data_IF_255939676051
#
_entry.id   IF_255939676051
#
_cell.length_a   1.000
_cell.length_b   1.000
_cell.length_c   1.000
_cell.angle_alpha   90.00
_cell.angle_beta   90.00
_cell.angle_gamma   90.00
#
_symmetry.space_group_name_H-M   'P 1'
#
loop_
_entity.id
_entity.type
_entity.pdbx_description
1 polymer ?
#
# COMPACT_ATOMS: atom_id res chain seq x y z
N UNK A 1 40.85 6.24 13.91
CA UNK A 1 40.48 6.95 14.81
C UNK A 1 38.85 7.89 14.52
N UNK A 2 37.73 7.21 14.87
CA UNK A 2 36.18 8.06 14.69
C UNK A 2 36.12 8.90 16.10
N UNK A 3 36.36 10.10 15.47
CA UNK A 3 36.01 11.14 16.92
C UNK A 3 34.59 11.47 16.88
N UNK A 4 34.02 11.25 18.15
CA UNK A 4 32.95 11.08 18.51
C UNK A 4 32.59 13.08 18.80
N UNK A 5 31.83 13.42 17.73
CA UNK A 5 31.62 14.81 18.36
C UNK A 5 30.13 14.91 19.52
N UNK A 6 30.13 15.42 20.34
CA UNK A 6 29.13 15.22 21.55
C UNK A 6 28.76 16.67 21.23
N UNK A 7 27.58 16.77 20.67
CA UNK A 7 26.66 17.74 20.65
C UNK A 7 25.47 17.96 21.73
N UNK A 8 25.81 19.12 22.55
CA UNK A 8 24.97 19.58 23.41
C UNK A 8 23.46 20.07 23.16
N UNK A 9 22.29 19.78 22.89
CA UNK A 9 20.92 20.95 22.61
C UNK A 9 20.23 19.71 22.06
N UNK A 10 18.93 20.80 21.90
CA UNK A 10 17.70 19.70 21.58
C UNK A 10 17.98 19.78 19.53
N UNK A 11 17.69 18.23 19.70
CA UNK A 11 17.63 18.24 18.13
C UNK A 11 16.30 18.93 17.03
N UNK A 12 16.28 19.57 16.34
CA UNK A 12 15.52 19.98 15.70
C UNK A 12 15.83 19.62 14.17
N UNK A 13 14.26 19.16 13.29
CA UNK A 13 14.01 18.43 12.11
C UNK A 13 13.67 19.70 11.57
N UNK A 14 14.27 19.88 10.01
CA UNK A 14 13.68 20.98 9.34
C UNK A 14 14.42 20.51 7.97
N UNK A 15 13.11 20.06 6.81
CA UNK A 15 13.49 20.04 5.59
C UNK A 15 14.36 18.38 5.16
N UNK A 16 14.14 17.58 5.99
CA UNK A 16 14.69 16.42 6.56
C UNK A 16 16.40 16.51 7.11
N UNK A 17 16.84 17.05 7.29
CA UNK A 17 18.01 18.05 7.89
C UNK A 17 17.77 17.68 9.88
N UNK A 18 18.88 17.09 10.11
CA UNK A 18 18.83 17.55 11.64
C UNK A 18 19.62 19.00 11.86
N UNK A 19 19.54 19.81 12.88
CA UNK A 19 19.94 20.66 13.47
C UNK A 19 20.25 20.57 15.01
N UNK A 20 21.06 21.13 15.09
CA UNK A 20 21.18 21.93 16.77
C UNK A 20 21.27 23.17 16.91
N UNK A 21 20.18 24.05 17.00
CA UNK A 21 20.69 25.59 16.73
C UNK A 21 20.57 25.69 15.68
N UNK A 22 21.55 26.27 14.69
CA UNK A 22 21.83 26.42 13.29
C UNK A 22 22.38 26.14 12.92
N UNK A 23 23.27 24.53 13.39
CA UNK A 23 24.17 23.77 13.14
C UNK A 23 23.49 22.50 12.18
N UNK A 24 23.84 22.15 11.64
CA UNK A 24 23.18 20.74 10.51
C UNK A 24 24.14 19.20 11.22
N UNK A 25 23.68 18.90 11.52
CA UNK A 25 24.16 17.49 12.12
C UNK A 25 23.77 16.09 11.74
N UNK A 26 24.43 15.24 11.47
CA UNK A 26 24.28 14.06 10.72
C UNK A 26 22.80 13.31 11.60
N UNK A 27 21.40 12.92 11.82
CA UNK A 27 20.51 12.69 12.20
C UNK A 27 21.03 11.21 12.78
N UNK A 28 20.71 11.45 13.90
CA UNK A 28 20.53 10.21 15.17
C UNK A 28 20.32 8.81 14.50
N UNK A 29 20.91 7.70 13.80
CA UNK A 29 20.25 6.90 13.21
C UNK A 29 19.68 6.07 14.42
N UNK A 30 19.71 6.08 15.45
CA UNK A 30 18.76 5.16 16.56
C UNK A 30 17.33 5.29 17.01
N UNK A 31 16.62 3.86 16.85
CA UNK A 31 15.40 4.10 15.99
C UNK A 31 14.32 4.49 16.95
N UNK A 32 13.16 5.14 15.72
CA UNK A 32 11.84 5.91 15.91
C UNK A 32 12.22 7.59 15.95
N UNK A 33 12.40 8.26 14.73
CA UNK A 33 12.30 9.53 14.49
C UNK A 33 11.17 9.47 14.14
N UNK A 34 10.07 9.53 15.19
CA UNK A 34 8.61 9.96 15.04
C UNK A 34 8.57 11.50 14.07
N UNK A 35 8.77 12.09 12.95
CA UNK A 35 8.63 13.01 12.55
C UNK A 35 7.58 13.96 12.50
N UNK A 36 7.10 14.56 13.11
CA UNK A 36 6.15 16.00 12.89
C UNK A 36 5.07 15.58 11.78
N UNK A 37 5.85 15.37 10.55
CA UNK A 37 5.42 15.38 9.16
C UNK A 37 4.73 13.65 8.79
N UNK A 38 4.95 12.97 9.81
CA UNK A 38 4.24 11.60 9.40
C UNK A 38 5.12 10.46 8.47
N UNK A 39 6.14 11.26 7.99
CA UNK A 39 6.97 10.32 7.24
C UNK A 39 7.65 8.67 7.21
N UNK A 40 7.43 9.00 8.79
CA UNK A 40 8.08 7.58 8.76
C UNK A 40 7.49 6.52 9.98
N UNK A 41 6.23 6.28 9.80
CA UNK A 41 5.98 5.80 10.25
C UNK A 41 6.14 3.80 10.22
N UNK A 42 7.14 3.74 11.10
CA UNK A 42 7.41 1.97 10.69
C UNK A 42 6.54 1.13 11.55
N UNK A 43 5.56 0.64 10.78
CA UNK A 43 4.85 -0.34 11.57
C UNK A 43 5.66 -1.46 12.28
N UNK A 44 6.19 -1.89 11.70
CA UNK A 44 7.16 -3.32 12.08
C UNK A 44 8.39 -2.74 13.03
N UNK A 45 8.84 -3.39 14.09
CA UNK A 45 9.71 -3.24 14.96
C UNK A 45 11.25 -3.56 13.84
N UNK A 46 12.17 -2.63 14.34
CA UNK A 46 13.95 -3.06 13.69
C UNK A 46 14.35 -4.22 13.83
N UNK A 47 14.19 -5.30 12.54
CA UNK A 47 14.93 -6.72 13.15
C UNK A 47 15.83 -7.00 12.03
N UNK A 48 17.16 -6.56 12.18
CA UNK A 48 18.37 -6.49 11.47
C UNK A 48 18.80 -8.00 10.45
N UNK A 49 18.14 -8.97 10.98
CA UNK A 49 18.09 -10.08 9.95
C UNK A 49 16.86 -9.33 8.72
N UNK A 50 15.95 -8.60 9.16
CA UNK A 50 15.46 -8.44 8.13
C UNK A 50 15.53 -6.81 7.55
N UNK A 51 16.36 -6.23 7.72
CA UNK A 51 16.99 -4.95 6.97
C UNK A 51 17.96 -5.54 6.12
N UNK A 52 18.09 -6.92 5.95
CA UNK A 52 18.94 -7.12 4.33
C UNK A 52 17.90 -7.55 3.83
N UNK A 53 18.67 -6.97 2.10
CA UNK A 53 17.79 -7.68 0.96
C UNK A 53 17.63 -9.24 0.99
N UNK A 54 16.64 -9.90 0.35
CA UNK A 54 16.88 -11.57 0.50
C UNK A 54 16.26 -11.42 -0.11
N UNK A 55 16.67 -12.24 -1.88
CA UNK A 55 16.59 -11.97 -3.35
C UNK A 55 15.20 -13.63 -3.21
N UNK A 56 15.95 -14.79 -2.75
CA UNK A 56 15.20 -16.04 -2.54
C UNK A 56 13.70 -15.70 -2.05
N UNK A 57 14.05 -15.24 -0.58
CA UNK A 57 12.58 -14.70 0.11
C UNK A 57 11.55 -14.18 -0.61
N UNK A 58 12.06 -13.19 -0.90
CA UNK A 58 10.82 -12.23 -2.26
C UNK A 58 10.55 -12.85 -3.25
N UNK A 59 11.49 -13.48 -4.17
CA UNK A 59 11.43 -14.62 -5.14
C UNK A 59 9.83 -15.56 -4.77
N UNK A 60 10.10 -16.07 -3.60
CA UNK A 60 9.36 -17.42 -3.30
C UNK A 60 7.49 -16.83 -2.92
N UNK A 61 7.61 -15.58 -1.98
CA UNK A 61 7.10 -15.36 -1.38
C UNK A 61 6.45 -14.87 -3.07
N UNK A 62 6.91 -14.07 -4.00
CA UNK A 62 6.24 -13.52 -4.86
C UNK A 62 5.53 -14.86 -6.03
N UNK A 63 6.30 -16.21 -6.28
CA UNK A 63 5.82 -17.22 -7.15
C UNK A 63 4.94 -17.63 -5.98
N UNK A 64 4.74 -17.57 -4.55
CA UNK A 64 3.39 -18.77 -4.27
C UNK A 64 2.49 -17.63 -4.04
N UNK A 65 2.26 -16.05 -3.89
CA UNK A 65 1.15 -15.16 -4.27
C UNK A 65 0.63 -15.24 -6.04
N UNK A 66 1.41 -15.84 -7.15
CA UNK A 66 0.92 -15.36 -8.43
C UNK A 66 0.36 -17.20 -8.48
N UNK A 67 1.26 -18.47 -7.88
CA UNK A 67 0.44 -19.20 -8.09
C UNK A 67 -0.68 -19.52 -7.23
N UNK A 68 -1.47 -18.94 -6.01
CA UNK A 68 -2.38 -18.53 -5.19
C UNK A 68 -3.24 -18.01 -6.52
N UNK A 69 -2.60 -16.98 -7.19
CA UNK A 69 -3.81 -16.44 -7.54
C UNK A 69 -4.34 -16.72 -9.23
N UNK A 70 -3.29 -17.87 -9.56
CA UNK A 70 -3.12 -18.57 -10.83
C UNK A 70 -4.63 -19.76 -10.52
N UNK A 71 -4.14 -20.52 -9.28
CA UNK A 71 -5.30 -21.40 -8.98
C UNK A 71 -6.64 -21.39 -8.66
N UNK A 72 -6.81 -20.09 -7.93
CA UNK A 72 -7.61 -19.25 -8.04
C UNK A 72 -8.90 -18.90 -9.44
N UNK A 73 -7.93 -18.30 -9.94
CA UNK A 73 -8.72 -18.51 -11.55
C UNK A 73 -8.93 -19.46 -12.51
N UNK A 74 -7.60 -20.36 -12.52
CA UNK A 74 -7.99 -21.72 -13.37
C UNK A 74 -9.14 -22.51 -13.17
N UNK A 75 -8.58 -23.07 -11.71
CA UNK A 75 -9.71 -23.84 -11.03
C UNK A 75 -11.00 -23.72 -10.33
N UNK A 76 -11.27 -21.78 -10.76
CA UNK A 76 -12.94 -20.84 -10.02
C UNK A 76 -12.85 -21.34 -8.84
N UNK A 77 -12.09 -21.26 -7.91
CA UNK A 77 -11.99 -21.64 -6.45
C UNK A 77 -13.07 -20.48 -6.12
N UNK A 78 -14.21 -20.81 -5.43
CA UNK A 78 -14.74 -19.49 -4.69
C UNK A 78 -14.74 -19.32 -3.26
N UNK A 79 -14.73 -18.15 -3.18
CA UNK A 79 -13.94 -17.34 -2.39
C UNK A 79 -15.38 -16.25 -1.79
N UNK A 80 -15.82 -16.72 -0.76
CA UNK A 80 -17.58 -16.10 -0.50
C UNK A 80 -18.26 -16.32 -1.10
N UNK A 81 -18.71 -17.15 -1.81
CA UNK A 81 -19.38 -17.80 -3.17
C UNK A 81 -19.21 -17.27 -4.45
N UNK A 82 -17.66 -16.86 -4.24
CA UNK A 82 -17.42 -16.10 -5.74
C UNK A 82 -16.27 -16.39 -5.81
N UNK A 83 -16.40 -16.99 -7.41
CA UNK A 83 -15.19 -17.01 -8.23
C UNK A 83 -14.26 -15.63 -8.17
N UNK A 84 -12.94 -15.96 -8.61
CA UNK A 84 -11.86 -14.66 -9.01
C UNK A 84 -12.30 -13.65 -10.23
N UNK A 85 -13.04 -14.57 -11.20
CA UNK A 85 -13.81 -14.26 -12.76
C UNK A 85 -14.68 -13.39 -11.95
N UNK A 86 -15.63 -13.38 -10.97
CA UNK A 86 -16.79 -12.74 -10.72
C UNK A 86 -16.65 -10.95 -9.89
N UNK A 87 -15.34 -11.66 -9.02
CA UNK A 87 -14.82 -10.40 -8.25
C UNK A 87 -14.26 -9.35 -9.29
N UNK A 88 -13.30 -9.67 -10.04
CA UNK A 88 -12.77 -8.69 -10.99
C UNK A 88 -13.38 -8.89 -12.30
N UNK A 89 -14.21 -9.22 -13.52
CA UNK A 89 -15.07 -9.43 -14.45
C UNK A 89 -15.70 -7.92 -14.75
N UNK A 90 -15.96 -7.66 -13.36
CA UNK A 90 -17.53 -6.16 -13.27
C UNK A 90 -16.32 -4.92 -13.13
N UNK A 91 -15.53 -5.11 -12.99
CA UNK A 91 -14.68 -3.81 -12.47
C UNK A 91 -12.77 -3.88 -13.08
N UNK A 92 -12.69 -4.80 -13.83
CA UNK A 92 -11.16 -4.54 -14.77
C UNK A 92 -10.78 -3.71 -15.28
N UNK A 93 -11.37 -2.40 -15.74
CA UNK A 93 -11.23 -1.38 -15.94
C UNK A 93 -10.28 -0.50 -14.82
N UNK A 94 -11.52 -1.06 -13.90
CA UNK A 94 -10.66 0.20 -12.27
C UNK A 94 -9.39 -0.32 -12.29
N UNK A 95 -9.48 -2.06 -12.32
CA UNK A 95 -8.30 -2.82 -12.02
C UNK A 95 -6.93 -1.74 -12.91
N UNK A 96 -7.36 -1.87 -14.30
CA UNK A 96 -5.88 -1.25 -15.16
C UNK A 96 -5.71 0.19 -15.01
N UNK A 97 -6.78 0.52 -14.70
CA UNK A 97 -6.36 2.32 -14.41
C UNK A 97 -5.36 2.26 -13.17
N UNK A 98 -5.58 1.60 -11.91
CA UNK A 98 -4.86 1.62 -11.13
C UNK A 98 -3.58 0.74 -10.68
N UNK A 99 -3.43 -0.44 -11.78
CA UNK A 99 -2.10 -0.27 -11.80
C UNK A 99 -1.63 0.50 -12.96
N UNK A 100 -2.16 1.06 -14.15
CA UNK A 100 -1.50 2.06 -15.04
C UNK A 100 -1.17 3.24 -14.36
N UNK A 101 -2.09 4.18 -13.03
CA UNK A 101 -1.37 4.99 -12.06
C UNK A 101 -0.43 4.77 -11.44
N UNK A 102 -0.45 3.43 -10.68
CA UNK A 102 1.07 3.14 -9.67
C UNK A 102 2.52 2.77 -10.73
N UNK A 103 1.95 2.44 -11.37
CA UNK A 103 3.34 2.27 -13.06
C UNK A 103 3.46 3.48 -13.50
N UNK A 104 3.05 4.86 -13.55
CA UNK A 104 3.31 6.30 -14.07
C UNK A 104 3.50 6.95 -12.82
N UNK A 105 3.23 6.29 -11.20
CA UNK A 105 3.46 6.94 -10.27
C UNK A 105 6.02 6.56 -9.86
N UNK A 106 5.70 5.38 -10.29
CA UNK A 106 7.40 5.00 -10.11
C UNK A 106 8.36 5.23 -11.20
N UNK A 107 7.68 5.39 -12.70
CA UNK A 107 8.37 5.01 -13.47
C UNK A 107 8.40 6.78 -14.32
N UNK A 108 7.33 7.24 -13.53
CA UNK A 108 7.67 9.02 -14.44
C UNK A 108 7.72 9.34 -13.10
N UNK A 109 6.57 9.79 -12.03
CA UNK A 109 5.95 10.67 -11.29
C UNK A 109 7.32 10.75 -10.02
N UNK A 110 8.61 9.36 -9.79
CA UNK A 110 9.49 9.72 -8.67
C UNK A 110 10.33 10.31 -9.30
N UNK A 111 10.37 10.85 -10.61
CA UNK A 111 11.38 11.34 -11.41
C UNK A 111 11.46 13.05 -12.04
N UNK A 112 10.01 13.08 -12.11
CA UNK A 112 9.52 14.69 -11.97
C UNK A 112 9.86 15.26 -10.67
N UNK A 113 11.17 16.02 -10.66
CA UNK A 113 11.71 17.21 -9.56
C UNK A 113 10.05 17.66 -9.00
N UNK A 114 10.13 17.20 -7.65
CA UNK A 114 9.50 18.09 -6.58
C UNK A 114 8.14 18.15 -6.90
N UNK A 115 7.03 17.56 -7.82
CA UNK A 115 5.73 17.87 -7.48
C UNK A 115 4.56 16.62 -7.04
N UNK A 116 5.01 16.90 -5.47
CA UNK A 116 4.11 16.03 -4.64
C UNK A 116 2.61 16.10 -5.34
N UNK A 117 2.03 16.93 -5.63
CA UNK A 117 0.73 16.92 -6.17
C UNK A 117 0.36 15.67 -6.99
N UNK A 118 1.63 15.74 -7.77
CA UNK A 118 1.10 14.40 -8.75
C UNK A 118 1.41 13.15 -8.53
N UNK A 119 2.15 13.03 -7.71
CA UNK A 119 2.17 11.79 -6.70
C UNK A 119 0.36 11.58 -5.87
N UNK A 120 0.18 12.72 -5.28
CA UNK A 120 -0.92 12.76 -4.73
C UNK A 120 -2.28 12.59 -5.52
N UNK A 121 -2.50 13.13 -6.77
CA UNK A 121 -3.30 13.15 -7.67
C UNK A 121 -3.74 11.38 -8.39
N UNK A 122 -2.41 10.93 -8.80
CA UNK A 122 -2.10 9.61 -8.91
C UNK A 122 -2.58 8.55 -7.74
N UNK A 123 -2.43 9.17 -6.31
CA UNK A 123 -2.85 8.53 -5.23
C UNK A 123 -4.24 8.08 -5.29
N UNK A 124 -5.08 9.68 -5.39
CA UNK A 124 -6.14 9.67 -5.64
C UNK A 124 -7.22 8.92 -6.50
N UNK A 125 -6.48 8.83 -7.79
CA UNK A 125 -6.95 7.99 -8.69
C UNK A 125 -7.33 6.32 -8.60
N UNK A 126 -6.01 5.94 -7.98
CA UNK A 126 -6.55 4.52 -7.79
C UNK A 126 -7.55 4.41 -6.39
N UNK A 127 -7.55 5.49 -5.39
CA UNK A 127 -8.62 5.48 -4.27
C UNK A 127 -9.59 5.26 -4.48
N UNK A 128 -10.43 6.17 -5.53
CA UNK A 128 -11.15 6.35 -6.42
C UNK A 128 -11.64 4.77 -6.92
N UNK A 129 -10.75 4.60 -7.71
CA UNK A 129 -11.02 3.60 -8.51
C UNK A 129 -11.37 2.11 -7.50
N UNK A 130 -10.75 2.04 -6.34
CA UNK A 130 -11.25 1.07 -5.38
C UNK A 130 -12.77 1.43 -4.92
N UNK A 131 -12.89 2.34 -4.17
CA UNK A 131 -14.04 3.06 -4.15
C UNK A 131 -15.58 2.53 -5.15
N UNK A 132 -15.53 3.45 -6.33
CA UNK A 132 -16.17 2.97 -6.97
C UNK A 132 -16.10 1.38 -7.57
N UNK A 133 -15.32 0.67 -7.64
CA UNK A 133 -15.38 -0.62 -7.59
C UNK A 133 -16.08 -1.62 -6.93
N UNK A 134 -15.76 -0.94 -5.55
CA UNK A 134 -16.86 -1.90 -4.25
C UNK A 134 -18.06 -1.55 -4.38
N UNK A 135 -18.50 0.07 -4.69
CA UNK A 135 -19.69 0.24 -5.25
C UNK A 135 -20.71 -0.44 -5.69
N UNK A 136 -19.98 -0.47 -6.98
CA UNK A 136 -20.26 -1.14 -8.42
C UNK A 136 -20.67 -2.46 -7.64
N UNK A 137 -19.85 -3.37 -7.16
CA UNK A 137 -20.13 -4.44 -6.73
C UNK A 137 -21.38 -4.90 -6.05
N UNK A 138 -21.38 -4.10 -4.92
CA UNK A 138 -22.46 -4.47 -3.69
C UNK A 138 -23.41 -3.56 -4.35
N UNK A 139 -23.79 -3.64 -5.39
CA UNK A 139 -25.00 -2.43 -6.24
C UNK A 139 -24.87 -3.72 -7.54
N UNK A 140 -24.41 -4.10 -8.16
CA UNK A 140 -24.38 -5.20 -9.12
C UNK A 140 -24.29 -6.69 -8.85
N UNK A 141 -23.56 -7.07 -7.63
CA UNK A 141 -23.23 -8.67 -7.57
C UNK A 141 -23.68 -9.08 -6.31
N UNK A 142 -24.69 -8.48 -5.63
CA UNK A 142 -25.28 -8.66 -4.09
C UNK A 142 -23.66 -9.27 -3.16
N UNK A 143 -23.24 -8.36 -2.86
CA UNK A 143 -21.83 -8.74 -2.36
C UNK A 143 -21.96 -8.42 -0.26
N UNK A 144 -21.46 -9.28 0.04
CA UNK A 144 -21.36 -9.62 1.57
C UNK A 144 -20.52 -8.79 2.50
N UNK A 145 -20.27 -9.12 3.36
CA UNK A 145 -19.02 -7.99 4.14
C UNK A 145 -17.79 -9.28 4.01
N UNK A 146 -17.78 -10.30 3.98
CA UNK A 146 -16.90 -11.06 3.23
C UNK A 146 -16.17 -11.08 2.01
N UNK A 147 -17.30 -10.77 1.35
CA UNK A 147 -16.72 -10.55 -0.34
C UNK A 147 -16.02 -8.96 -0.83
N UNK A 148 -16.50 -7.78 0.61
CA UNK A 148 -15.56 -6.77 0.44
C UNK A 148 -14.39 -6.76 0.93
N UNK A 149 -14.64 -7.51 2.18
CA UNK A 149 -13.17 -8.18 2.81
C UNK A 149 -12.12 -8.95 1.46
N UNK A 150 -12.58 -9.50 1.12
CA UNK A 150 -11.63 -10.39 -0.05
C UNK A 150 -11.70 -9.16 -1.32
N UNK A 151 -12.44 -8.77 -1.71
CA UNK A 151 -11.89 -7.18 -2.42
C UNK A 151 -10.82 -6.66 -1.93
N UNK A 152 -10.88 -6.16 -0.70
CA UNK A 152 -9.78 -5.49 -0.21
C UNK A 152 -8.14 -6.44 -0.23
N UNK A 153 -8.43 -7.11 0.35
CA UNK A 153 -6.93 -8.32 -0.11
C UNK A 153 -6.66 -8.15 -1.35
N UNK A 154 -7.89 -8.16 -2.59
CA UNK A 154 -7.07 -8.44 -3.62
C UNK A 154 -6.57 -6.61 -4.06
N UNK A 155 -7.37 -6.17 -3.94
CA UNK A 155 -7.13 -4.88 -4.26
C UNK A 155 -5.24 -4.09 -3.32
N UNK A 156 -5.32 -4.41 -2.22
CA UNK A 156 -3.97 -4.50 -1.74
C UNK A 156 -3.05 -5.36 -2.49
N UNK A 157 -3.29 -6.41 -2.69
CA UNK A 157 -2.03 -7.30 -3.29
C UNK A 157 -1.95 -6.93 -4.61
N UNK A 158 -2.73 -6.41 -5.51
CA UNK A 158 -2.94 -5.39 -6.68
C UNK A 158 -2.17 -4.30 -7.00
N UNK A 159 -2.69 -3.13 -6.17
CA UNK A 159 -1.86 -2.37 -5.60
C UNK A 159 -0.78 -1.79 -4.82
N UNK A 160 -0.46 -2.37 -3.94
CA UNK A 160 0.96 -2.53 -2.92
C UNK A 160 1.66 -3.42 -3.44
N UNK A 161 0.97 -4.77 -3.40
CA UNK A 161 2.10 -5.82 -4.48
C UNK A 161 3.15 -5.28 -5.20
N UNK A 162 2.15 -4.66 -6.73
CA UNK A 162 2.76 -4.00 -7.61
C UNK A 162 4.32 -2.42 -7.10
N UNK A 163 3.56 -1.91 -5.94
CA UNK A 163 4.24 -0.79 -5.95
C UNK A 163 5.52 -1.64 -5.52
N UNK A 164 5.41 -2.57 -4.31
CA UNK A 164 6.61 -3.22 -3.50
C UNK A 164 7.09 -3.59 -4.21
N UNK A 165 6.74 -4.34 -4.88
CA UNK A 165 7.63 -5.25 -6.41
C UNK A 165 8.49 -4.11 -7.47
N UNK A 166 7.82 -3.44 -7.59
CA UNK A 166 8.44 -2.05 -8.27
C UNK A 166 9.64 -1.30 -7.52
N UNK A 167 9.39 -1.28 -6.20
CA UNK A 167 10.12 -1.00 -5.10
C UNK A 167 11.36 -1.79 -5.09
N UNK A 168 11.04 -3.55 -4.80
CA UNK A 168 12.45 -4.39 -4.57
C UNK A 168 13.31 -3.84 -5.60
N UNK A 169 12.84 -4.71 -6.93
CA UNK A 169 13.25 -4.63 -8.27
C UNK A 169 14.23 -3.62 -9.02
N UNK A 170 14.09 -2.51 -8.81
CA UNK A 170 14.26 -1.45 -9.48
C UNK A 170 15.04 -0.32 -8.02
N UNK A 171 14.52 -0.23 -7.03
CA UNK A 171 15.20 0.35 -5.94
C UNK A 171 15.74 0.11 -4.70
N UNK A 172 16.33 -1.64 -4.79
CA UNK A 172 17.09 -2.09 -4.07
C UNK A 172 16.73 -2.04 -2.72
N UNK A 173 14.99 -2.14 -2.44
CA UNK A 173 15.27 -1.66 -1.10
C UNK A 173 14.89 -3.24 -0.17
N UNK A 174 15.00 -3.27 1.16
CA UNK A 174 14.62 -4.30 2.36
C UNK A 174 13.88 -4.81 2.39
N UNK A 175 13.77 -6.27 2.60
CA UNK A 175 12.73 -7.14 2.70
C UNK A 175 11.64 -5.97 4.08
N UNK A 176 12.11 -5.90 5.21
CA UNK A 176 11.50 -4.96 6.58
C UNK A 176 11.23 -3.61 6.03
N UNK A 177 11.15 -3.24 5.28
CA UNK A 177 10.83 -1.34 4.86
C UNK A 177 9.89 -1.88 3.79
N UNK A 178 9.75 -3.44 2.88
CA UNK A 178 8.81 -3.42 1.70
C UNK A 178 7.54 -4.08 2.36
N UNK A 179 7.50 -5.02 3.28
CA UNK A 179 6.82 -5.46 4.13
C UNK A 179 5.69 -4.30 4.91
N UNK A 180 6.73 -3.12 5.53
CA UNK A 180 6.09 -2.38 6.21
C UNK A 180 5.08 -1.20 5.20
N UNK A 181 5.92 -0.99 4.14
CA UNK A 181 5.01 0.02 3.71
C UNK A 181 4.15 -1.05 1.96
N UNK A 182 4.12 -2.29 1.79
CA UNK A 182 3.04 -3.28 1.93
C UNK A 182 1.84 -3.22 2.44
N UNK A 183 1.85 -3.48 3.92
CA UNK A 183 0.96 -3.49 5.47
C UNK A 183 0.19 -1.71 5.61
N UNK A 184 1.59 -1.16 5.50
CA UNK A 184 0.81 0.33 5.53
C UNK A 184 -0.18 0.72 4.56
N UNK A 185 -0.07 0.70 3.30
CA UNK A 185 -0.86 0.49 1.93
C UNK A 185 -1.91 -0.42 2.43
N UNK A 186 -1.96 -1.67 2.38
CA UNK A 186 -3.06 -2.69 2.23
C UNK A 186 -4.05 -1.78 3.43
N UNK A 187 -3.24 -1.41 4.83
CA UNK A 187 -4.24 -0.81 5.77
C UNK A 187 -5.38 0.10 4.89
N UNK A 188 -4.63 1.18 4.35
CA UNK A 188 -5.31 2.03 3.63
C UNK A 188 -6.59 1.55 2.61
N UNK A 189 -5.88 0.97 1.64
CA UNK A 189 -7.00 0.11 0.85
C UNK A 189 -8.02 -0.57 1.78
N UNK A 190 -7.90 -1.37 2.84
CA UNK A 190 -8.73 -2.17 3.32
C UNK A 190 -9.92 -1.13 4.34
N UNK A 191 -9.63 0.31 4.51
CA UNK A 191 -10.17 1.51 5.12
C UNK A 191 -11.04 1.70 4.42
N UNK A 192 -10.88 1.89 2.95
CA UNK A 192 -11.43 2.07 1.72
C UNK A 192 -12.74 1.26 1.90
N UNK A 193 -11.69 -0.04 1.56
CA UNK A 193 -13.33 -0.98 0.68
C UNK A 193 -13.45 -2.02 1.95
N UNK A 194 -13.15 -1.92 3.26
CA UNK A 194 -13.79 -2.94 3.82
C UNK A 194 -14.52 -1.64 4.95
N UNK A 195 -14.27 -0.90 5.44
CA UNK A 195 -14.77 0.06 6.18
C UNK A 195 -15.79 0.89 5.45
N UNK A 196 -15.07 1.77 4.77
CA UNK A 196 -15.85 2.80 3.71
C UNK A 196 -17.33 2.25 3.07
N UNK A 197 -17.01 0.55 2.65
CA UNK A 197 -18.33 0.18 1.87
C UNK A 197 -18.93 -0.66 2.01
N UNK A 198 -18.61 -1.17 3.60
CA UNK A 198 -19.30 -1.78 4.79
C UNK A 198 -20.65 -0.81 4.83
N UNK A 199 -20.24 0.50 5.17
CA UNK A 199 -21.38 1.34 5.58
C UNK A 199 -22.31 1.56 4.79
N UNK A 200 -22.07 1.60 3.38
CA UNK A 200 -22.83 1.14 2.06
C UNK A 200 -23.62 -0.10 2.44
N UNK A 201 -23.20 -1.43 2.65
CA UNK A 201 -24.26 -2.37 2.80
C UNK A 201 -25.03 -2.50 3.78
N UNK A 202 -24.58 -1.65 5.02
CA UNK A 202 -25.17 -1.64 6.06
C UNK A 202 -26.84 -0.69 5.70
N UNK A 203 -26.40 0.36 5.39
CA UNK A 203 -27.66 1.54 4.82
C UNK A 203 -28.74 0.29 3.82
N UNK A 204 -28.11 0.05 2.43
CA UNK A 204 -28.90 -1.11 1.78
C UNK A 204 -29.72 -1.76 2.55
N UNK A 205 -29.33 -2.62 3.30
CA UNK A 205 -29.64 -3.47 4.40
C UNK A 205 -30.96 -3.04 5.08
N UNK A 206 -30.78 -1.75 5.92
CA UNK A 206 -31.49 -0.87 6.40
C UNK A 206 -32.60 -0.52 5.45
N UNK A 207 -32.67 -0.62 4.05
CA UNK A 207 -33.52 0.14 3.41
C UNK A 207 -33.33 1.45 2.93
N UNK A 208 -32.27 1.77 3.51
CA UNK A 208 -32.24 3.47 3.83
C UNK A 208 -31.88 4.19 2.08
N UNK A 209 -31.14 2.94 1.53
CA UNK A 209 -30.33 3.13 0.11
C UNK A 209 -31.14 1.91 -0.50
N UNK A 210 -31.55 2.35 -2.17
CA UNK A 210 -31.96 1.56 -2.65
C UNK A 210 -31.25 1.18 -3.82
N UNK A 211 -31.04 0.09 -4.38
CA UNK A 211 -30.29 0.51 -5.56
C UNK A 211 -30.79 -1.31 -6.67
#
# INVERSE_FOLDING_TARGET
MKIIAYYSGKIETKNRDCYIGDQKVDCPQTGKVFTTAGDKLNLLPQIPSLEKRNDTLFFILLLVIILGIAALAIFKIKIFGKTLGEYLMPIWYFILISITAVAWQYLFGLKINDNFTSIRISQWVWEICIAVSAYKLIKRSNFSYGNLFFLGVLYSLIIHGLKVTVRYLFYEKTFLYLADRFLYGSLLVMTIVFIGASMLLFFRQKGIIKF
#
